data_IF_972140460811
#
_entry.id   IF_972140460811
#
_cell.length_a   1.000
_cell.length_b   1.000
_cell.length_c   1.000
_cell.angle_alpha   90.00
_cell.angle_beta   90.00
_cell.angle_gamma   90.00
#
_symmetry.space_group_name_H-M   'P 1'
#
loop_
_entity.id
_entity.type
_entity.pdbx_description
1 polymer ?
#
# COMPACT_ATOMS: atom_id res chain seq x y z
N UNK A 1 8.50 -11.41 -0.38
CA UNK A 1 9.19 -12.64 -0.64
C UNK A 1 10.48 -12.41 0.31
N UNK A 2 11.51 -12.87 -0.54
CA UNK A 2 12.60 -12.98 -0.31
C UNK A 2 12.87 -11.40 0.53
N UNK A 3 13.77 -11.70 1.71
CA UNK A 3 14.66 -10.89 2.20
C UNK A 3 15.72 -11.08 2.23
N UNK A 4 17.20 -10.64 1.84
CA UNK A 4 18.44 -10.82 2.04
C UNK A 4 18.61 -10.04 3.12
N UNK A 5 20.27 -10.54 3.67
CA UNK A 5 20.53 -9.86 4.47
C UNK A 5 20.54 -8.51 4.32
N UNK A 6 20.78 -7.64 5.29
CA UNK A 6 20.79 -5.88 5.54
C UNK A 6 19.56 -5.70 4.92
N UNK A 7 18.87 -6.21 4.17
CA UNK A 7 17.53 -5.15 3.51
C UNK A 7 16.62 -4.70 4.63
N UNK A 8 16.69 -5.32 6.15
CA UNK A 8 15.93 -4.83 6.95
C UNK A 8 16.25 -3.99 7.60
N UNK A 9 17.90 -3.81 8.26
CA UNK A 9 18.36 -2.75 8.76
C UNK A 9 18.10 -1.53 7.71
N UNK A 10 18.26 -1.77 6.27
CA UNK A 10 17.97 -0.36 5.43
C UNK A 10 16.56 0.20 5.57
N UNK A 11 15.92 -0.62 5.59
CA UNK A 11 14.35 -0.60 5.32
C UNK A 11 13.92 0.15 6.79
N UNK A 12 14.36 -0.37 8.14
CA UNK A 12 14.26 -0.05 9.55
C UNK A 12 14.81 1.56 9.51
N UNK A 13 16.18 1.70 9.03
CA UNK A 13 16.87 2.85 9.22
C UNK A 13 15.81 4.09 8.20
N UNK A 14 15.47 3.59 7.37
CA UNK A 14 14.46 4.57 6.21
C UNK A 14 13.87 5.25 7.09
N UNK A 15 12.67 4.12 7.44
CA UNK A 15 11.67 4.52 8.26
C UNK A 15 11.76 4.99 9.31
N UNK A 16 12.73 4.85 10.48
CA UNK A 16 13.29 5.74 11.31
C UNK A 16 13.38 7.37 10.92
N UNK A 17 14.11 7.84 10.16
CA UNK A 17 14.69 8.67 9.41
C UNK A 17 13.43 9.99 8.93
N UNK A 18 12.13 8.54 9.20
CA UNK A 18 10.99 9.61 8.40
C UNK A 18 10.32 8.51 6.92
N UNK A 19 11.08 7.64 6.74
CA UNK A 19 10.41 7.22 5.52
C UNK A 19 8.89 6.40 5.99
N UNK A 20 8.63 5.86 4.51
CA UNK A 20 7.47 5.49 4.97
C UNK A 20 7.31 4.05 4.07
N UNK A 21 7.27 2.96 4.79
CA UNK A 21 7.14 1.57 4.30
C UNK A 21 6.10 0.81 3.65
N UNK A 22 6.13 -0.02 2.90
CA UNK A 22 4.81 -0.61 3.04
C UNK A 22 5.06 -1.95 2.55
N UNK A 23 4.36 -3.56 3.75
CA UNK A 23 4.46 -4.87 2.80
C UNK A 23 3.23 -5.25 2.78
N UNK A 24 3.32 -6.76 2.37
CA UNK A 24 2.35 -7.57 2.10
C UNK A 24 2.21 -8.79 2.80
N UNK A 25 0.98 -9.52 2.54
CA UNK A 25 1.15 -10.72 3.22
C UNK A 25 2.11 -11.51 2.24
N UNK A 26 2.81 -12.60 2.51
CA UNK A 26 4.27 -13.41 2.19
C UNK A 26 5.05 -12.42 1.80
N UNK A 27 5.30 -11.45 3.10
CA UNK A 27 6.75 -10.74 2.90
C UNK A 27 7.67 -11.30 4.44
N UNK A 28 9.21 -11.66 3.40
CA UNK A 28 9.79 -11.67 4.55
C UNK A 28 9.81 -13.57 5.24
N UNK A 29 9.74 -14.03 4.35
CA UNK A 29 9.40 -15.89 4.11
C UNK A 29 10.85 -16.41 4.58
N UNK A 30 11.58 -15.64 3.53
CA UNK A 30 12.56 -16.91 3.27
C UNK A 30 14.13 -15.29 3.17
N UNK A 31 15.54 -16.45 2.82
CA UNK A 31 16.55 -15.83 3.00
C UNK A 31 17.05 -16.07 1.13
N UNK A 32 18.15 -15.38 1.05
CA UNK A 32 18.25 -15.52 -0.43
C UNK A 32 18.93 -16.92 -1.20
N UNK A 33 18.91 -17.77 -0.05
CA UNK A 33 18.59 -19.48 -0.46
C UNK A 33 17.61 -20.12 -0.10
N UNK A 34 16.27 -19.32 -0.09
CA UNK A 34 15.37 -19.53 -0.18
C UNK A 34 15.06 -20.54 1.01
N UNK A 35 15.84 -19.89 2.44
CA UNK A 35 15.71 -21.06 3.56
C UNK A 35 14.63 -20.03 4.49
N UNK A 36 13.37 -20.67 4.78
CA UNK A 36 12.19 -19.51 6.16
C UNK A 36 13.35 -18.89 7.11
N UNK A 37 13.20 -17.86 7.27
CA UNK A 37 13.42 -17.30 8.32
C UNK A 37 12.88 -17.67 9.71
N UNK A 38 13.98 -18.54 10.63
CA UNK A 38 13.43 -18.69 11.85
C UNK A 38 12.97 -17.49 12.60
N UNK A 39 12.26 -17.93 13.74
CA UNK A 39 11.55 -16.34 14.92
C UNK A 39 10.37 -15.92 14.36
N UNK A 40 9.19 -16.52 13.02
CA UNK A 40 8.23 -16.08 13.00
C UNK A 40 8.02 -15.01 11.92
N UNK A 41 7.24 -14.77 10.87
CA UNK A 41 7.22 -14.60 10.08
C UNK A 41 6.29 -12.57 10.32
N UNK A 42 6.61 -11.46 9.67
CA UNK A 42 7.63 -11.48 8.37
C UNK A 42 8.96 -11.56 8.34
N UNK A 43 9.97 -12.60 9.71
CA UNK A 43 11.43 -12.48 9.53
C UNK A 43 11.43 -11.21 9.86
N UNK A 44 12.82 -11.19 9.31
CA UNK A 44 13.53 -9.68 9.65
C UNK A 44 12.91 -8.67 9.30
N UNK A 45 11.70 -8.10 8.97
CA UNK A 45 10.40 -7.55 8.76
C UNK A 45 10.00 -7.39 9.91
N UNK A 46 9.71 -8.44 10.82
CA UNK A 46 9.02 -7.93 12.09
C UNK A 46 8.97 -7.04 13.24
N UNK A 47 10.19 -6.80 13.61
CA UNK A 47 10.00 -5.73 14.06
C UNK A 47 9.78 -3.99 13.65
N UNK A 48 9.92 -4.10 12.33
CA UNK A 48 9.84 -2.90 11.80
C UNK A 48 8.24 -2.93 11.92
N UNK A 49 7.50 -3.80 11.45
CA UNK A 49 6.05 -3.92 10.96
C UNK A 49 5.23 -4.03 12.31
N UNK A 50 5.98 -4.38 13.19
CA UNK A 50 5.41 -4.23 14.32
C UNK A 50 3.89 -5.51 14.51
N UNK A 51 4.26 -6.78 13.65
CA UNK A 51 3.28 -7.41 13.88
C UNK A 51 4.45 -8.91 13.62
N UNK A 52 3.24 -9.97 14.11
CA UNK A 52 3.36 -11.46 13.41
C UNK A 52 2.67 -12.15 12.74
N UNK A 53 3.01 -12.52 12.00
CA UNK A 53 1.94 -13.24 10.89
C UNK A 53 2.04 -15.03 10.97
N UNK A 54 1.22 -15.31 11.71
CA UNK A 54 1.41 -16.63 12.21
C UNK A 54 0.82 -17.53 11.10
N UNK A 55 0.04 -17.16 10.26
CA UNK A 55 -0.47 -18.38 9.11
C UNK A 55 -1.03 -17.45 7.97
N UNK A 56 -0.75 -17.80 6.99
CA UNK A 56 -1.71 -17.53 5.35
C UNK A 56 -2.58 -18.81 4.94
N UNK A 57 -3.81 -18.03 5.31
CA UNK A 57 -4.94 -19.14 4.90
C UNK A 57 -5.31 -18.72 3.18
N UNK A 58 -5.45 -19.68 2.74
CA UNK A 58 -5.97 -19.76 0.57
C UNK A 58 -6.92 -20.30 0.40
N UNK A 59 -7.31 -19.26 -0.19
CA UNK A 59 -8.77 -19.14 -0.71
C UNK A 59 -8.95 -19.98 -2.51
N UNK A 60 -9.66 -20.46 -2.63
CA UNK A 60 -10.18 -20.53 -3.99
C UNK A 60 -11.06 -19.46 -4.98
N UNK A 61 -11.03 -19.24 -6.16
CA UNK A 61 -11.75 -18.33 -6.90
C UNK A 61 -12.96 -18.09 -6.82
N UNK A 62 -14.02 -19.10 -6.08
CA UNK A 62 -15.23 -18.77 -5.60
C UNK A 62 -15.36 -18.03 -4.07
N UNK A 63 -13.92 -18.16 -3.40
CA UNK A 63 -14.27 -17.45 -2.35
C UNK A 63 -13.48 -16.06 -1.85
N UNK A 64 -14.11 -15.36 -0.74
CA UNK A 64 -13.70 -14.43 -0.38
C UNK A 64 -13.78 -14.09 0.99
N UNK A 65 -13.54 -13.35 1.48
CA UNK A 65 -13.50 -12.32 2.95
C UNK A 65 -13.63 -11.01 2.20
N UNK A 66 -14.02 -10.20 3.87
CA UNK A 66 -14.39 -8.82 3.73
C UNK A 66 -13.38 -7.95 4.46
N UNK A 67 -13.00 -7.18 4.43
CA UNK A 67 -12.06 -6.13 5.02
C UNK A 67 -12.53 -5.04 5.39
N UNK A 68 -13.22 -4.43 6.94
CA UNK A 68 -13.37 -3.17 6.80
C UNK A 68 -12.62 -2.29 7.24
N UNK A 69 -12.31 -1.24 7.40
CA UNK A 69 -11.88 0.20 8.47
C UNK A 69 -12.59 0.21 9.66
N UNK A 70 -11.33 0.05 10.20
CA UNK A 70 -11.93 0.28 11.52
C UNK A 70 -12.50 2.07 11.90
N UNK A 71 -13.47 2.63 12.80
CA UNK A 71 -13.83 3.76 12.38
C UNK A 71 -12.82 4.86 12.63
N UNK A 72 -11.77 4.93 13.74
CA UNK A 72 -10.44 5.86 14.04
C UNK A 72 -9.42 5.82 13.07
N UNK A 73 -9.46 5.20 12.15
CA UNK A 73 -8.35 4.45 11.36
C UNK A 73 -7.63 5.94 10.95
N UNK A 74 -8.83 6.72 9.86
CA UNK A 74 -8.77 7.72 9.03
C UNK A 74 -9.09 6.92 7.64
N UNK A 75 -9.47 5.52 7.62
CA UNK A 75 -9.72 5.17 6.70
C UNK A 75 -11.24 4.63 6.81
N UNK A 76 -12.44 4.45 5.59
CA UNK A 76 -13.78 3.95 5.71
C UNK A 76 -14.02 3.21 4.65
N UNK A 77 -14.64 2.36 4.36
CA UNK A 77 -14.87 1.08 3.53
C UNK A 77 -15.05 0.29 4.04
N UNK A 78 -15.54 -0.92 3.48
CA UNK A 78 -15.49 -2.23 3.29
C UNK A 78 -15.11 -2.81 1.76
N UNK A 79 -13.84 -3.80 2.07
CA UNK A 79 -13.45 -3.96 0.82
C UNK A 79 -13.21 -5.76 0.47
N UNK A 80 -13.16 -6.10 -0.46
CA UNK A 80 -13.22 -7.45 -0.53
C UNK A 80 -12.03 -7.70 -0.83
N UNK A 81 -11.52 -9.11 0.30
CA UNK A 81 -9.94 -9.61 0.05
C UNK A 81 -10.05 -11.33 -0.25
N UNK A 82 -9.36 -11.47 -1.43
CA UNK A 82 -9.81 -13.26 -2.40
C UNK A 82 -7.99 -13.61 -1.83
N UNK A 83 -8.23 -14.67 -2.33
CA UNK A 83 -6.83 -15.88 -2.72
C UNK A 83 -5.42 -15.87 -1.66
N UNK A 84 -5.62 -14.88 -0.81
CA UNK A 84 -4.73 -15.14 0.19
C UNK A 84 -4.76 -14.38 1.67
N UNK A 85 -5.19 -14.37 2.61
CA UNK A 85 -5.05 -13.70 3.93
C UNK A 85 -4.73 -14.50 5.04
N UNK A 86 -3.89 -13.49 5.70
CA UNK A 86 -2.94 -14.07 6.20
C UNK A 86 -3.23 -13.57 8.07
N UNK A 87 -3.35 -14.49 8.88
CA UNK A 87 -4.23 -14.37 10.41
C UNK A 87 -2.46 -13.73 11.22
N UNK A 88 -2.72 -12.05 11.37
CA UNK A 88 -1.75 -11.56 11.96
C UNK A 88 -1.90 -10.91 13.36
N UNK A 89 -0.98 -11.18 14.36
CA UNK A 89 -0.95 -10.69 15.76
C UNK A 89 -0.49 -9.16 16.18
N UNK A 90 -0.92 -8.27 16.15
CA UNK A 90 -0.20 -6.73 16.67
C UNK A 90 1.06 -7.00 17.92
N UNK A 91 2.71 -6.72 17.49
CA UNK A 91 3.16 -6.47 18.26
C UNK A 91 3.69 -5.13 18.25
N UNK A 92 2.61 -3.75 18.78
CA UNK A 92 3.20 -2.50 19.02
C UNK A 92 2.11 -1.69 17.39
N UNK A 93 2.14 -2.59 16.35
CA UNK A 93 1.09 -1.85 15.39
C UNK A 93 -0.21 -1.40 16.00
N UNK A 94 -0.91 -0.71 15.14
CA UNK A 94 -2.13 0.18 15.39
C UNK A 94 -2.84 -0.61 14.19
N UNK A 95 -3.94 -1.13 14.51
CA UNK A 95 -4.89 -1.99 13.33
C UNK A 95 -6.04 -0.64 12.73
N UNK A 96 -5.76 -0.98 11.93
CA UNK A 96 -6.48 0.49 10.61
C UNK A 96 -7.99 -0.59 10.11
N UNK A 97 -8.00 -1.71 10.19
CA UNK A 97 -8.88 -2.69 9.10
C UNK A 97 -8.78 -3.89 9.85
N UNK A 98 -10.06 -4.64 9.77
CA UNK A 98 -10.04 -5.59 10.37
C UNK A 98 -10.95 -6.74 9.38
N UNK A 99 -10.87 -8.17 9.26
CA UNK A 99 -11.58 -8.87 8.45
C UNK A 99 -12.59 -8.82 9.18
N UNK A 100 -13.89 -9.67 8.28
CA UNK A 100 -15.20 -9.44 9.18
C UNK A 100 -15.70 -10.56 9.03
N UNK A 101 -15.51 -11.49 8.19
CA UNK A 101 -15.63 -13.06 7.96
C UNK A 101 -14.64 -14.08 8.06
N UNK A 102 -15.61 -15.27 8.34
CA UNK A 102 -14.53 -16.79 8.66
C UNK A 102 -13.73 -17.06 10.28
N UNK A 103 -12.73 -18.20 10.33
CA UNK A 103 -12.65 -18.03 11.71
C UNK A 103 -11.49 -17.26 12.32
N UNK A 104 -11.02 -15.67 11.41
CA UNK A 104 -10.23 -15.23 11.97
C UNK A 104 -10.86 -14.03 11.67
N UNK A 105 -12.07 -13.84 11.53
CA UNK A 105 -13.40 -12.22 11.93
C UNK A 105 -12.84 -11.64 12.75
N UNK A 106 -12.70 -10.47 12.77
CA UNK A 106 -11.99 -9.58 13.92
C UNK A 106 -10.46 -9.44 13.86
N UNK A 107 -9.75 -10.36 13.04
CA UNK A 107 -8.47 -10.10 13.34
C UNK A 107 -7.97 -8.81 12.01
N UNK A 108 -6.61 -8.73 12.45
CA UNK A 108 -6.46 -7.18 11.63
C UNK A 108 -6.25 -7.99 10.30
N UNK A 109 -6.53 -6.82 9.28
CA UNK A 109 -6.45 -6.76 8.06
C UNK A 109 -4.92 -5.89 7.84
N UNK A 110 -5.10 -4.80 8.00
CA UNK A 110 -4.64 -3.89 7.72
C UNK A 110 -3.59 -3.05 9.17
N UNK A 111 -2.28 -2.96 9.26
CA UNK A 111 -1.98 -1.99 10.47
C UNK A 111 -0.77 -0.91 9.75
N UNK A 112 -0.63 -0.15 11.03
CA UNK A 112 0.91 0.78 11.37
C UNK A 112 1.35 0.57 12.28
N UNK A 113 3.14 0.59 12.09
CA UNK A 113 3.51 0.65 13.37
C UNK A 113 4.51 2.38 13.20
N UNK A 114 4.68 2.63 14.24
CA UNK A 114 5.26 3.80 14.19
C UNK A 114 6.96 3.83 14.64
N UNK A 115 7.51 4.12 13.94
CA UNK A 115 9.31 3.67 14.35
C UNK A 115 9.88 5.24 13.77
N UNK A 116 10.77 5.32 14.75
CA UNK A 116 11.05 7.05 14.74
C UNK A 116 10.60 7.75 14.22
N UNK A 117 10.53 8.39 13.48
CA UNK A 117 9.79 9.69 12.64
C UNK A 117 8.88 9.18 11.39
N UNK A 118 8.73 8.21 10.99
CA UNK A 118 7.88 7.39 10.06
C UNK A 118 7.11 6.37 10.30
N UNK A 119 6.57 5.57 9.15
CA UNK A 119 5.47 4.64 9.80
C UNK A 119 5.72 3.61 8.63
N UNK A 120 5.46 2.27 9.38
CA UNK A 120 5.33 1.36 8.29
C UNK A 120 4.41 0.42 8.64
N UNK A 121 3.56 -0.11 7.24
CA UNK A 121 2.17 -0.46 7.01
C UNK A 121 2.27 -1.86 6.66
N UNK A 122 1.43 -2.61 6.90
CA UNK A 122 1.34 -4.04 6.82
C UNK A 122 -0.13 -4.24 5.99
N UNK A 123 -0.23 -4.62 4.93
CA UNK A 123 -1.61 -5.40 4.17
C UNK A 123 -1.78 -6.89 4.25
N UNK A 124 -2.63 -7.45 5.06
CA UNK A 124 -2.38 -8.78 5.32
C UNK A 124 -3.29 -9.46 4.72
N UNK A 125 -3.81 -9.37 3.57
CA UNK A 125 -4.53 -9.88 2.30
C UNK A 125 -4.56 -9.17 0.86
N UNK A 126 -4.61 -9.86 0.03
CA UNK A 126 -4.76 -9.75 -1.67
C UNK A 126 -6.55 -8.83 -1.69
N UNK A 127 -6.25 -7.91 -1.79
CA UNK A 127 -7.96 -6.57 -1.45
C UNK A 127 -8.37 -5.84 -3.03
N UNK A 128 -9.41 -5.93 -3.10
CA UNK A 128 -9.80 -5.38 -4.73
C UNK A 128 -9.35 -3.53 -4.99
N UNK A 129 -9.64 -3.66 -6.30
CA UNK A 129 -9.02 -2.05 -6.42
C UNK A 129 -9.21 -0.78 -5.82
N UNK A 130 -10.47 -1.51 -5.60
CA UNK A 130 -11.62 -0.31 -4.39
C UNK A 130 -10.26 0.00 -3.08
N UNK A 131 -9.94 -0.66 -2.32
CA UNK A 131 -9.04 -1.24 -1.52
C UNK A 131 -8.34 -0.65 -2.12
N UNK A 132 -6.82 -0.57 -2.80
CA UNK A 132 -5.73 0.07 -3.08
C UNK A 132 -6.05 1.46 -3.43
N UNK A 133 -7.30 2.17 -4.01
CA UNK A 133 -7.78 3.53 -3.87
C UNK A 133 -7.69 3.89 -2.85
N UNK A 134 -8.36 3.35 -2.00
CA UNK A 134 -8.58 4.42 -0.78
C UNK A 134 -7.24 4.67 -0.11
N UNK A 135 -6.57 3.20 -0.01
CA UNK A 135 -5.17 3.20 0.94
C UNK A 135 -4.70 4.04 0.38
N UNK A 136 -3.86 3.64 -0.92
CA UNK A 136 -3.40 4.96 -1.69
C UNK A 136 -3.14 6.68 -1.61
N UNK A 137 -4.69 6.79 -1.33
CA UNK A 137 -5.26 7.85 -1.31
C UNK A 137 -5.30 8.54 -0.54
N UNK A 138 -5.39 7.50 1.04
CA UNK A 138 -4.76 7.84 2.38
C UNK A 138 -3.52 8.37 2.60
N UNK A 139 -2.20 7.77 1.58
CA UNK A 139 -0.99 7.34 1.72
C UNK A 139 -0.77 9.25 0.84
N UNK A 140 -1.44 9.39 -0.09
CA UNK A 140 -0.99 10.46 -0.63
C UNK A 140 -1.27 11.72 -0.51
N UNK A 141 -2.42 11.81 0.53
CA UNK A 141 -2.65 12.90 1.39
C UNK A 141 -1.91 12.79 2.67
N UNK A 142 -1.33 12.01 3.61
CA UNK A 142 -0.46 12.19 4.61
C UNK A 142 0.82 12.20 4.28
N UNK A 143 1.56 12.04 3.24
CA UNK A 143 2.66 12.35 2.51
C UNK A 143 3.13 13.28 1.83
N UNK A 144 1.83 13.85 1.61
CA UNK A 144 1.60 14.92 0.14
C UNK A 144 2.41 15.04 -0.75
N UNK A 145 2.15 13.83 -1.40
CA UNK A 145 2.99 13.03 -2.54
C UNK A 145 2.52 14.25 -3.64
N UNK A 146 3.41 15.05 -4.73
CA UNK A 146 3.59 15.77 -5.59
C UNK A 146 2.65 14.78 -6.80
N UNK A 147 1.16 15.66 -7.59
CA UNK A 147 0.58 15.01 -8.93
C UNK A 147 1.25 15.83 -9.79
N UNK A 148 1.26 14.83 -11.17
CA UNK A 148 1.88 15.42 -12.92
C UNK A 148 0.54 16.41 -13.21
N UNK A 149 -0.13 16.36 -12.55
CA UNK A 149 -1.21 17.62 -12.30
C UNK A 149 -1.83 17.91 -11.58
N UNK A 150 -2.87 18.74 -10.58
CA UNK A 150 -3.22 18.96 -9.90
C UNK A 150 -4.98 19.32 -10.30
N UNK A 151 -5.29 17.91 -10.73
CA UNK A 151 -6.94 17.80 -11.25
C UNK A 151 -7.39 16.52 -10.93
N UNK A 152 -8.54 16.00 -10.81
CA UNK A 152 -9.22 14.83 -10.51
C UNK A 152 -9.20 14.34 -11.95
N UNK A 153 -8.46 13.04 -11.90
CA UNK A 153 -8.35 12.08 -13.33
C UNK A 153 -9.58 11.09 -13.60
N UNK A 154 -10.42 10.90 -14.45
CA UNK A 154 -10.99 10.15 -15.01
C UNK A 154 -10.67 8.71 -14.92
N UNK A 155 -10.90 7.22 -14.42
CA UNK A 155 -10.59 6.12 -14.91
C UNK A 155 -9.95 6.30 -16.37
N UNK A 156 -9.02 5.53 -16.60
CA UNK A 156 -8.17 5.48 -17.70
C UNK A 156 -7.68 6.40 -18.00
N UNK A 157 -7.48 7.62 -17.58
CA UNK A 157 -6.84 8.99 -17.89
C UNK A 157 -5.25 9.01 -17.19
N UNK A 158 -4.40 8.93 -17.64
CA UNK A 158 -3.03 9.13 -16.56
C UNK A 158 -2.43 10.35 -17.01
N UNK A 159 -1.84 11.08 -16.52
CA UNK A 159 -1.08 11.94 -16.17
C UNK A 159 0.53 11.75 -15.95
N UNK A 160 1.86 11.80 -16.47
CA UNK A 160 3.28 12.14 -16.36
C UNK A 160 4.05 13.38 -16.14
N UNK A 161 5.01 13.83 -15.10
CA UNK A 161 5.66 14.77 -15.65
C UNK A 161 7.32 14.35 -15.53
N UNK A 162 7.68 15.27 -16.72
CA UNK A 162 9.28 15.25 -16.96
C UNK A 162 9.48 16.35 -16.46
N UNK A 163 11.15 16.61 -16.21
CA UNK A 163 11.74 17.60 -16.37
C UNK A 163 12.83 18.14 -16.38
N UNK A 164 13.60 19.18 -16.90
CA UNK A 164 14.98 18.90 -16.65
C UNK A 164 15.88 20.34 -15.93
N UNK A 165 14.99 21.02 -14.98
CA UNK A 165 14.99 21.31 -13.98
C UNK A 165 14.96 22.64 -14.53
N UNK A 166 14.09 23.39 -15.60
CA UNK A 166 14.03 24.73 -15.40
C UNK A 166 12.57 24.62 -16.06
N UNK A 167 12.08 23.27 -16.76
CA UNK A 167 10.77 23.81 -17.51
C UNK A 167 10.31 22.20 -16.96
N UNK A 168 8.78 22.45 -17.10
CA UNK A 168 8.04 20.90 -16.68
C UNK A 168 7.17 20.74 -17.98
N UNK A 169 6.66 19.19 -18.23
CA UNK A 169 6.24 18.64 -19.29
C UNK A 169 5.35 17.79 -18.77
N UNK A 170 4.18 18.07 -18.79
CA UNK A 170 2.90 17.37 -18.82
C UNK A 170 2.52 16.43 -20.14
N UNK A 171 2.47 15.26 -19.46
CA UNK A 171 2.00 14.07 -20.68
C UNK A 171 0.63 13.50 -20.14
N UNK A 172 -0.31 14.12 -20.74
CA UNK A 172 -1.94 13.56 -20.74
C UNK A 172 -2.19 12.68 -21.26
N UNK A 173 -2.93 11.52 -20.77
CA UNK A 173 -2.77 9.81 -21.72
C UNK A 173 -4.50 9.52 -21.61
N UNK A 174 -4.85 9.39 -22.51
CA UNK A 174 -6.63 8.81 -22.24
C UNK A 174 -6.17 7.62 -23.53
N UNK A 175 -6.64 6.50 -22.31
CA UNK A 175 -6.81 5.29 -22.37
C UNK A 175 -8.64 4.89 -22.36
N UNK A 176 -8.87 5.48 -22.61
CA UNK A 176 -10.23 5.13 -22.38
C UNK A 176 -11.49 4.74 -23.79
N UNK A 177 -10.83 4.87 -24.69
CA UNK A 177 -11.28 4.96 -26.27
C UNK A 177 -12.57 5.91 -26.55
N UNK A 178 -12.80 6.95 -25.67
CA UNK A 178 -13.92 7.44 -25.58
C UNK A 178 -13.13 8.81 -25.22
N UNK A 179 -14.03 10.05 -25.81
CA UNK A 179 -13.45 11.53 -25.55
C UNK A 179 -13.31 11.84 -24.25
N UNK A 180 -12.56 12.04 -23.46
CA UNK A 180 -12.55 12.57 -22.24
C UNK A 180 -12.20 14.23 -21.83
N UNK A 181 -12.70 14.75 -20.81
CA UNK A 181 -12.57 16.46 -20.47
C UNK A 181 -11.93 16.59 -18.99
N UNK A 182 -10.97 17.24 -19.18
CA UNK A 182 -9.95 17.54 -17.84
C UNK A 182 -10.58 18.79 -17.32
N UNK A 183 -10.63 19.56 -16.53
CA UNK A 183 -10.74 20.77 -15.84
C UNK A 183 -9.32 21.13 -15.56
N UNK A 184 -8.32 22.13 -16.08
CA UNK A 184 -7.48 22.55 -15.50
C UNK A 184 -7.13 23.53 -15.05
N UNK A 185 -6.60 23.49 -13.43
CA UNK A 185 -6.45 24.67 -12.71
C UNK A 185 -5.08 25.43 -12.79
N UNK A 186 -4.48 24.96 -13.67
CA UNK A 186 -3.07 25.75 -14.15
C UNK A 186 -3.29 26.52 -15.69
N UNK A 187 -2.88 27.07 -16.14
CA UNK A 187 -2.60 27.68 -17.82
C UNK A 187 -1.07 26.83 -17.77
N UNK A 188 -1.40 26.00 -18.98
CA UNK A 188 -0.47 25.28 -19.42
C UNK A 188 -0.08 25.82 -21.33
N UNK A 189 1.16 25.32 -21.60
CA UNK A 189 1.06 25.46 -22.91
C UNK A 189 1.62 24.94 -23.98
N UNK A 190 0.77 24.24 -25.03
CA UNK A 190 1.16 23.46 -26.07
C UNK A 190 2.79 23.31 -26.34
N UNK A 191 3.10 22.31 -26.00
CA UNK A 191 4.44 22.78 -25.99
C UNK A 191 5.02 22.06 -28.09
N UNK A 192 4.05 21.57 -28.87
CA UNK A 192 3.91 21.28 -29.70
C UNK A 192 3.52 22.51 -30.73
N UNK A 193 2.53 23.20 -30.50
CA UNK A 193 2.13 24.10 -31.36
C UNK A 193 2.42 25.54 -31.10
N UNK A 194 2.94 25.39 -29.75
CA UNK A 194 3.00 27.23 -28.98
C UNK A 194 1.61 27.57 -28.49
#
# INVERSE_FOLDING_TARGET
YMVRDGFSERAEAFVRAGGYFVATYWSGIVNETDLCHPGGFPGPLRPLLGIWAEEIDSLSDEQSNEVKALPDSGLKGGWRARELCEVIHPEGAEVLACYTDDFYAGYPALTQNHVGKGRAFYVASRNDDAFHQAFTAMLVVLLKLPRALETTLPTGVVTTRRTDGEREWVFVQNYTGDRQELDLSVVLYNAVSG
#
